data_IF_471212136830
#
_entry.id   IF_471212136830
#
_cell.length_a   1.000
_cell.length_b   1.000
_cell.length_c   1.000
_cell.angle_alpha   90.00
_cell.angle_beta   90.00
_cell.angle_gamma   90.00
#
_symmetry.space_group_name_H-M   'P 1'
#
loop_
_entity.id
_entity.type
_entity.pdbx_description
1 polymer ?
#
# COMPACT_ATOMS: atom_id res chain seq x y z
N UNK A 1 59.32 24.54 -2.99
CA UNK A 1 59.23 24.40 -1.37
C UNK A 1 57.06 24.76 -1.10
N UNK A 2 56.62 24.04 -0.04
CA UNK A 2 55.59 23.77 0.15
C UNK A 2 54.41 24.07 -1.16
N UNK A 3 53.51 23.38 -1.44
CA UNK A 3 52.76 22.09 -1.00
C UNK A 3 51.20 22.99 -1.38
N UNK A 4 50.32 21.86 -2.23
CA UNK A 4 48.94 22.50 -2.25
C UNK A 4 48.11 22.07 -0.95
N UNK A 5 47.22 23.28 -0.70
CA UNK A 5 46.01 23.73 -0.18
C UNK A 5 44.62 22.70 -0.12
N UNK A 6 44.89 21.00 0.19
CA UNK A 6 43.71 20.39 0.69
C UNK A 6 42.92 20.77 1.42
N UNK A 7 41.27 21.25 1.52
CA UNK A 7 40.71 20.69 2.25
C UNK A 7 39.22 20.95 1.72
N UNK A 8 38.46 19.92 1.83
CA UNK A 8 36.57 19.71 1.97
C UNK A 8 36.05 18.88 0.94
N UNK A 9 35.87 17.33 1.47
CA UNK A 9 35.49 16.49 1.31
C UNK A 9 34.44 16.09 2.31
N UNK A 10 33.41 16.99 2.18
CA UNK A 10 32.18 16.41 3.27
C UNK A 10 30.83 15.76 2.47
N UNK A 11 30.49 14.30 2.23
CA UNK A 11 29.69 13.93 2.57
C UNK A 11 28.88 13.61 3.09
N UNK A 12 27.35 14.32 2.81
CA UNK A 12 26.69 14.87 4.17
C UNK A 12 26.04 13.29 4.17
N UNK A 13 26.04 12.90 5.31
CA UNK A 13 25.65 11.83 5.89
C UNK A 13 24.49 11.50 6.72
N UNK A 14 23.94 10.62 6.03
CA UNK A 14 22.58 10.09 6.74
C UNK A 14 22.57 9.80 7.94
N UNK A 15 22.01 10.57 8.50
CA UNK A 15 22.01 10.80 10.33
C UNK A 15 20.66 10.23 10.57
N UNK A 16 20.39 9.18 10.78
CA UNK A 16 19.77 8.31 12.18
C UNK A 16 17.98 8.84 12.44
N UNK A 17 17.66 8.00 12.03
CA UNK A 17 16.69 7.60 13.22
C UNK A 17 16.18 6.80 14.45
N UNK A 18 16.93 7.50 14.98
CA UNK A 18 17.33 6.88 16.40
C UNK A 18 16.59 8.38 17.79
N UNK A 19 15.48 7.88 18.20
CA UNK A 19 14.89 8.03 19.53
C UNK A 19 15.70 9.40 20.43
N UNK A 20 14.56 10.14 19.94
CA UNK A 20 14.28 11.38 21.34
C UNK A 20 12.98 11.36 21.45
N UNK A 21 12.44 11.14 22.68
CA UNK A 21 11.26 10.85 23.44
C UNK A 21 10.78 12.43 23.03
N UNK A 22 10.34 13.08 22.61
CA UNK A 22 9.33 14.33 22.45
C UNK A 22 8.63 13.95 23.29
N UNK A 23 7.58 15.15 24.47
CA UNK A 23 6.13 14.94 24.93
C UNK A 23 5.24 15.52 24.19
N UNK A 24 4.25 14.00 24.34
CA UNK A 24 3.11 13.83 23.38
C UNK A 24 2.50 15.21 22.71
N UNK A 25 2.72 14.43 21.84
CA UNK A 25 1.82 14.56 20.64
C UNK A 25 0.39 13.93 20.65
N UNK A 26 -1.19 14.34 20.57
CA UNK A 26 -1.99 13.61 20.61
C UNK A 26 -2.69 13.51 18.95
N UNK A 27 -1.45 12.03 18.55
CA UNK A 27 -1.92 12.47 16.64
C UNK A 27 -0.84 11.19 16.68
N UNK A 28 -0.35 10.11 17.72
CA UNK A 28 0.12 8.67 17.45
C UNK A 28 -0.95 7.77 16.39
N UNK A 29 -0.69 7.91 15.27
CA UNK A 29 -1.32 7.26 13.96
C UNK A 29 -1.13 5.33 14.30
N UNK A 30 -2.68 5.36 15.10
CA UNK A 30 -2.72 4.09 15.59
C UNK A 30 -2.37 3.17 14.58
N UNK A 31 -1.23 2.20 14.53
CA UNK A 31 -1.28 1.19 13.60
C UNK A 31 -2.51 0.43 13.46
N UNK A 32 -4.07 1.02 13.10
CA UNK A 32 -4.74 -0.13 13.52
C UNK A 32 -4.26 -1.33 12.42
N UNK A 33 -3.09 -2.13 12.97
CA UNK A 33 -3.20 -3.35 12.16
C UNK A 33 -4.89 -3.77 12.08
N UNK A 34 -5.08 -4.34 10.46
CA UNK A 34 -5.78 -4.76 10.10
C UNK A 34 -6.14 -6.19 10.37
N UNK A 35 -6.55 -6.21 11.50
CA UNK A 35 -6.92 -7.82 11.70
C UNK A 35 -8.57 -7.60 12.52
N UNK A 36 -9.35 -7.57 11.44
CA UNK A 36 -10.98 -8.67 11.67
C UNK A 36 -11.52 -7.34 11.86
N UNK A 37 -12.06 -5.98 11.54
CA UNK A 37 -12.86 -5.25 11.39
C UNK A 37 -13.85 -5.35 10.11
N UNK A 38 -14.66 -5.64 9.72
CA UNK A 38 -15.96 -5.76 8.85
C UNK A 38 -15.98 -4.07 8.75
N UNK A 39 -14.91 -3.00 8.47
CA UNK A 39 -14.46 -1.39 8.20
C UNK A 39 -14.10 -1.38 7.07
N UNK A 40 -13.97 -0.28 6.40
CA UNK A 40 -13.99 0.38 5.32
C UNK A 40 -12.92 0.26 4.60
N UNK A 41 -11.93 -0.04 3.33
CA UNK A 41 -11.03 0.03 2.67
C UNK A 41 -10.30 1.50 3.12
N UNK A 42 -9.10 1.33 3.26
CA UNK A 42 -8.16 2.53 3.68
C UNK A 42 -7.64 2.97 2.69
N UNK A 43 -7.64 2.05 1.44
CA UNK A 43 -7.11 2.52 0.38
C UNK A 43 -8.67 3.42 -0.40
N UNK A 44 -9.64 2.86 0.12
CA UNK A 44 -11.04 3.42 -0.52
C UNK A 44 -11.20 5.23 0.30
N UNK A 45 -11.11 5.08 1.73
CA UNK A 45 -11.12 6.34 2.16
C UNK A 45 -9.91 7.30 1.99
N UNK A 46 -8.70 6.60 1.50
CA UNK A 46 -7.94 7.72 1.08
C UNK A 46 -8.27 8.49 -0.30
N UNK A 47 -8.82 7.54 -0.87
CA UNK A 47 -9.23 8.48 -2.22
C UNK A 47 -10.62 9.23 -2.49
N UNK A 48 -11.26 8.82 -1.21
CA UNK A 48 -12.76 9.32 -1.26
C UNK A 48 -11.78 10.89 -0.58
N UNK A 49 -11.07 11.24 0.19
CA UNK A 49 -10.92 12.13 0.67
C UNK A 49 -9.58 12.96 0.02
N UNK A 50 -10.01 12.31 -1.37
CA UNK A 50 -8.94 13.17 -2.20
C UNK A 50 -7.31 13.26 -2.48
N UNK A 51 -6.93 12.36 -0.98
CA UNK A 51 -5.48 12.28 -0.61
C UNK A 51 -4.37 11.63 -1.81
N UNK A 52 -5.26 10.73 -2.26
CA UNK A 52 -4.55 9.84 -3.60
C UNK A 52 -5.66 9.57 -4.77
N UNK A 53 -4.79 9.06 -6.04
CA UNK A 53 -5.76 8.61 -7.03
C UNK A 53 -6.42 7.12 -6.68
N UNK A 54 -7.50 6.72 -7.31
CA UNK A 54 -7.89 5.66 -7.50
C UNK A 54 -6.67 4.12 -7.66
N UNK A 55 -6.37 2.83 -6.91
CA UNK A 55 -5.94 2.34 -7.15
C UNK A 55 -6.14 2.06 -8.88
N UNK A 56 -5.15 1.16 -9.72
CA UNK A 56 -5.46 0.69 -10.90
C UNK A 56 -5.31 -0.75 -10.49
N UNK A 57 -6.40 -1.59 -10.95
CA UNK A 57 -6.39 -2.81 -11.13
C UNK A 57 -6.52 -3.26 -12.73
N UNK A 58 -5.59 -4.52 -12.46
CA UNK A 58 -6.05 -4.97 -14.14
C UNK A 58 -6.76 -5.77 -14.30
N UNK A 59 -8.12 -5.32 -14.21
CA UNK A 59 -9.46 -5.58 -14.48
C UNK A 59 -9.28 -6.77 -16.01
N UNK A 60 -8.78 -5.92 -16.72
CA UNK A 60 -8.91 -6.66 -18.03
C UNK A 60 -7.97 -8.06 -18.43
N UNK A 61 -7.17 -7.99 -17.81
CA UNK A 61 -6.24 -9.60 -17.24
C UNK A 61 -7.24 -10.74 -16.65
N UNK A 62 -7.65 -9.87 -15.73
CA UNK A 62 -8.87 -10.82 -15.07
C UNK A 62 -10.19 -11.33 -15.64
N UNK A 63 -10.68 -10.00 -16.65
CA UNK A 63 -11.89 -10.59 -17.49
C UNK A 63 -11.46 -11.83 -18.58
N UNK A 64 -9.94 -11.97 -19.42
CA UNK A 64 -9.85 -12.24 -20.01
C UNK A 64 -10.24 -13.73 -19.85
N UNK A 65 -9.25 -14.15 -18.70
CA UNK A 65 -9.08 -15.41 -18.03
C UNK A 65 -10.31 -15.97 -16.55
N UNK A 66 -11.29 -15.70 -16.84
CA UNK A 66 -11.85 -15.63 -15.22
C UNK A 66 -11.86 -16.75 -14.46
N UNK A 67 -12.04 -18.02 -15.40
CA UNK A 67 -11.52 -19.38 -14.99
C UNK A 67 -10.65 -19.85 -14.30
N UNK A 68 -9.33 -19.38 -14.98
CA UNK A 68 -7.83 -19.41 -14.12
C UNK A 68 -7.53 -18.82 -12.94
N UNK A 69 -8.32 -17.71 -13.24
CA UNK A 69 -8.25 -16.71 -11.91
C UNK A 69 -9.16 -17.30 -10.93
N UNK A 70 -9.72 -17.72 -10.82
CA UNK A 70 -11.29 -18.33 -9.90
C UNK A 70 -10.28 -19.91 -9.52
N UNK A 71 -9.69 -20.82 -10.00
CA UNK A 71 -8.97 -21.88 -9.60
C UNK A 71 -7.44 -21.23 -8.83
N UNK A 72 -6.61 -20.28 -9.05
CA UNK A 72 -5.82 -19.65 -8.62
C UNK A 72 -6.01 -19.00 -7.47
N UNK A 73 -7.27 -18.45 -7.04
CA UNK A 73 -7.96 -18.11 -5.50
C UNK A 73 -8.55 -19.07 -4.77
N UNK A 74 -8.98 -20.31 -5.33
CA UNK A 74 -9.17 -21.53 -4.36
C UNK A 74 -7.85 -21.68 -3.98
N UNK A 75 -6.79 -22.44 -4.67
CA UNK A 75 -5.63 -22.55 -3.88
C UNK A 75 -5.45 -21.81 -2.78
N UNK A 76 -5.02 -20.36 -3.18
CA UNK A 76 -4.86 -19.86 -2.00
C UNK A 76 -5.38 -19.68 -1.02
N UNK A 77 -6.56 -20.11 -0.82
CA UNK A 77 -7.15 -20.65 0.59
C UNK A 77 -7.96 -19.16 1.74
N UNK A 78 -7.89 -17.77 0.69
CA UNK A 78 -7.99 -16.79 1.23
C UNK A 78 -9.80 -16.37 1.72
N UNK A 79 -10.22 -15.24 2.30
CA UNK A 79 -11.17 -14.68 2.56
C UNK A 79 -12.49 -14.55 1.50
N UNK A 80 -11.74 -14.66 -0.03
CA UNK A 80 -12.55 -14.75 -1.08
C UNK A 80 -12.14 -15.63 -1.88
N UNK A 81 -13.58 -16.60 -2.19
CA UNK A 81 -13.84 -17.39 -3.25
C UNK A 81 -14.46 -17.75 -4.48
N UNK A 82 -14.49 -18.11 -5.19
CA UNK A 82 -14.64 -17.90 -6.60
C UNK A 82 -15.97 -16.93 -6.87
N UNK A 83 -17.06 -17.58 -6.36
CA UNK A 83 -18.24 -16.48 -6.29
C UNK A 83 -18.21 -15.23 -5.98
N UNK A 84 -17.37 -14.86 -5.13
CA UNK A 84 -17.13 -13.86 -4.42
C UNK A 84 -16.08 -12.86 -6.08
N UNK A 85 -15.25 -13.57 -6.49
CA UNK A 85 -14.56 -13.15 -7.47
C UNK A 85 -15.50 -12.60 -8.73
N UNK A 86 -16.64 -13.73 -9.15
CA UNK A 86 -17.51 -13.36 -10.07
C UNK A 86 -18.12 -12.39 -10.15
N UNK A 87 -19.03 -11.68 -8.69
CA UNK A 87 -19.38 -10.65 -8.29
C UNK A 87 -18.30 -9.37 -8.15
N UNK A 88 -17.38 -9.55 -7.90
CA UNK A 88 -16.56 -8.41 -8.07
C UNK A 88 -16.18 -7.92 -9.75
N UNK A 89 -15.81 -9.05 -10.55
CA UNK A 89 -15.60 -8.26 -11.90
C UNK A 89 -16.88 -8.28 -12.34
N UNK A 90 -18.33 -8.37 -12.31
CA UNK A 90 -19.34 -8.05 -12.44
C UNK A 90 -19.56 -6.78 -12.42
N UNK A 91 -19.23 -6.33 -10.68
CA UNK A 91 -19.03 -5.16 -10.78
C UNK A 91 -18.50 -3.91 -10.87
N UNK A 92 -17.04 -4.58 -11.34
CA UNK A 92 -15.66 -4.35 -11.67
C UNK A 92 -15.63 -3.11 -13.06
N UNK A 93 -16.95 -4.04 -13.98
CA UNK A 93 -16.46 -3.71 -15.43
C UNK A 93 -17.36 -2.30 -15.89
N UNK A 94 -18.01 -1.71 -14.74
CA UNK A 94 -18.56 -0.35 -14.77
C UNK A 94 -17.61 1.13 -14.28
N UNK A 95 -16.55 0.55 -14.16
CA UNK A 95 -15.82 1.73 -13.43
C UNK A 95 -14.50 1.89 -14.45
#
# INVERSE_FOLDING_TARGET
>A
MAAPMALGRALRRVRAWRALPGPGLPGAGRRRSSEGAAGRSRLYEHVREGNSARPRLDMAALSARPEQAERELETRKGPLGPRDLREIVSQGRGL
#
